data_IF_945010208801
#
_entry.id   IF_945010208801
#
_cell.length_a   1.000
_cell.length_b   1.000
_cell.length_c   1.000
_cell.angle_alpha   90.00
_cell.angle_beta   90.00
_cell.angle_gamma   90.00
#
_symmetry.space_group_name_H-M   'P 1'
#
loop_
_entity.id
_entity.type
_entity.pdbx_description
1 polymer ?
#
# COMPACT_ATOMS: atom_id res chain seq x y z
N UNK A 1 -15.10 -24.38 19.31
CA UNK A 1 -15.14 -23.21 19.48
C UNK A 1 -14.08 -21.79 18.27
N UNK A 2 -15.70 -21.56 17.69
CA UNK A 2 -15.14 -20.57 16.28
C UNK A 2 -13.93 -19.86 16.73
N UNK A 3 -12.59 -20.55 15.88
CA UNK A 3 -12.01 -19.38 15.76
C UNK A 3 -11.57 -18.15 15.98
N UNK A 4 -11.51 -17.00 16.73
CA UNK A 4 -11.97 -15.38 16.84
C UNK A 4 -10.88 -15.04 15.49
N UNK A 5 -11.24 -14.51 14.68
CA UNK A 5 -10.79 -13.61 13.21
C UNK A 5 -9.92 -12.39 14.26
N UNK A 6 -8.52 -12.61 13.54
CA UNK A 6 -8.08 -11.21 14.06
C UNK A 6 -7.90 -10.39 13.08
N UNK A 7 -8.42 -9.02 13.33
CA UNK A 7 -8.81 -7.81 12.38
C UNK A 7 -7.13 -6.92 12.42
N UNK A 8 -6.59 -6.71 11.64
CA UNK A 8 -5.10 -5.97 11.78
C UNK A 8 -4.89 -5.39 10.88
N UNK A 9 -4.51 -3.87 10.75
CA UNK A 9 -4.20 -2.81 10.02
C UNK A 9 -2.78 -2.52 10.26
N UNK A 10 -1.58 -2.55 9.37
CA UNK A 10 -0.25 -2.14 9.16
C UNK A 10 -0.32 -0.50 8.96
N UNK A 11 0.40 0.21 9.76
CA UNK A 11 0.50 1.85 9.31
C UNK A 11 2.34 1.98 9.29
N UNK A 12 2.46 2.23 7.92
CA UNK A 12 3.82 2.49 6.87
C UNK A 12 4.18 3.93 7.10
N UNK A 13 3.49 4.42 7.90
CA UNK A 13 3.93 6.06 8.26
C UNK A 13 3.33 6.44 6.56
N UNK A 14 2.31 5.78 5.49
CA UNK A 14 2.43 6.86 4.70
C UNK A 14 0.63 7.43 4.37
N UNK A 15 0.83 8.21 4.02
CA UNK A 15 -0.77 8.74 3.49
C UNK A 15 -1.93 7.62 3.41
N UNK A 16 -1.78 6.80 2.51
CA UNK A 16 -2.92 5.65 2.53
C UNK A 16 -3.24 4.81 3.76
N UNK A 17 -2.09 4.41 4.66
CA UNK A 17 -2.18 3.33 5.37
C UNK A 17 -2.95 3.99 6.88
N UNK A 18 -2.36 5.63 6.51
CA UNK A 18 -3.37 6.75 8.06
C UNK A 18 -4.43 6.81 7.30
N UNK A 19 -4.85 7.20 6.59
CA UNK A 19 -6.36 7.41 5.69
C UNK A 19 -7.08 6.29 5.96
N UNK A 20 -6.53 4.67 5.85
CA UNK A 20 -7.29 3.70 6.08
C UNK A 20 -7.29 3.76 7.44
N UNK A 21 -6.45 3.82 8.21
CA UNK A 21 -7.13 3.82 9.72
C UNK A 21 -8.29 4.52 10.02
N UNK A 22 -7.82 5.58 9.95
CA UNK A 22 -8.88 6.53 9.83
C UNK A 22 -10.20 6.79 9.38
N UNK A 23 -10.45 5.93 8.23
CA UNK A 23 -11.56 5.73 7.47
C UNK A 23 -12.38 4.03 8.08
N UNK A 24 -11.21 3.22 8.45
CA UNK A 24 -11.99 1.89 9.50
C UNK A 24 -12.46 2.31 10.81
N UNK A 25 -11.46 3.67 11.49
CA UNK A 25 -12.51 3.77 12.72
C UNK A 25 -13.76 4.82 12.62
N UNK A 26 -13.66 5.47 11.60
CA UNK A 26 -15.17 6.02 11.05
C UNK A 26 -16.34 5.25 10.83
N UNK A 27 -15.96 4.63 9.71
CA UNK A 27 -17.23 3.79 8.90
C UNK A 27 -17.60 2.39 9.92
N UNK A 28 -16.13 1.30 10.93
CA UNK A 28 -16.71 0.42 10.73
C UNK A 28 -16.04 0.46 12.63
N UNK A 29 -16.72 1.53 13.66
CA UNK A 29 -16.05 1.45 14.74
C UNK A 29 -16.28 0.18 15.67
N UNK A 30 -17.03 -0.55 15.23
CA UNK A 30 -17.35 -1.77 15.84
C UNK A 30 -16.29 -2.98 15.70
N UNK A 31 -15.50 -2.80 14.75
CA UNK A 31 -14.49 -3.60 14.29
C UNK A 31 -13.12 -3.82 15.41
N UNK A 32 -12.70 -4.42 16.20
CA UNK A 32 -11.61 -4.63 16.84
C UNK A 32 -10.32 -4.73 15.93
N UNK A 33 -10.19 -3.65 15.18
CA UNK A 33 -8.86 -3.61 14.40
C UNK A 33 -7.56 -3.09 15.73
N UNK A 34 -6.80 -4.20 15.48
CA UNK A 34 -5.20 -3.94 15.87
C UNK A 34 -4.69 -2.97 15.06
N UNK A 35 -3.70 -2.25 15.53
CA UNK A 35 -2.87 -1.56 14.50
C UNK A 35 -1.02 -2.02 14.92
N UNK A 36 -0.40 -1.85 13.81
CA UNK A 36 0.95 -2.26 14.28
C UNK A 36 1.93 -1.80 13.30
N UNK A 37 3.23 -1.14 13.49
CA UNK A 37 3.95 -0.60 12.52
C UNK A 37 5.68 -1.60 12.59
N UNK A 38 6.30 -1.72 11.61
CA UNK A 38 7.31 -2.73 11.52
C UNK A 38 8.42 -1.32 11.56
N UNK A 39 8.78 -0.72 13.02
CA UNK A 39 10.35 0.07 12.95
C UNK A 39 11.63 -0.63 12.39
N UNK A 40 12.01 -0.05 11.37
CA UNK A 40 13.44 -0.53 10.96
C UNK A 40 14.52 0.36 11.63
N UNK A 41 14.19 1.20 12.65
CA UNK A 41 15.58 2.11 13.40
C UNK A 41 15.36 2.89 12.19
N UNK A 42 14.96 3.22 11.39
CA UNK A 42 15.93 4.07 9.87
C UNK A 42 14.10 5.04 9.53
N UNK A 43 13.41 5.05 10.18
CA UNK A 43 12.28 6.06 9.68
C UNK A 43 12.65 7.54 9.76
N UNK A 44 12.07 8.37 9.34
CA UNK A 44 12.00 9.83 9.30
C UNK A 44 11.26 10.16 11.23
N UNK A 45 11.40 11.57 11.09
CA UNK A 45 10.54 11.98 12.63
C UNK A 45 9.41 12.01 12.11
N UNK A 46 9.06 12.54 11.44
CA UNK A 46 7.67 12.89 11.07
C UNK A 46 7.03 11.83 11.02
N UNK A 47 7.68 10.60 10.28
CA UNK A 47 6.78 9.40 10.28
C UNK A 47 6.60 9.10 12.22
N UNK A 48 7.24 9.31 12.96
CA UNK A 48 6.83 8.63 14.36
C UNK A 48 5.73 10.19 14.96
N UNK A 49 5.97 11.16 14.32
CA UNK A 49 4.74 12.15 14.85
C UNK A 49 3.33 11.40 13.86
N UNK A 50 3.34 11.01 12.84
CA UNK A 50 2.14 10.54 12.36
C UNK A 50 1.74 8.88 13.28
N UNK A 51 2.46 8.49 13.50
CA UNK A 51 1.98 7.69 14.64
C UNK A 51 1.73 7.72 15.53
N UNK A 52 1.98 8.32 16.43
CA UNK A 52 1.56 9.28 17.16
C UNK A 52 0.17 9.86 17.38
N UNK A 53 0.28 10.79 16.32
CA UNK A 53 -1.41 11.73 15.75
C UNK A 53 -2.30 10.50 15.76
N UNK A 54 -1.73 9.13 14.98
CA UNK A 54 -3.11 8.38 14.71
C UNK A 54 -3.00 7.72 16.02
N UNK A 55 -2.34 7.67 17.16
CA UNK A 55 -2.54 6.40 18.28
C UNK A 55 -3.53 7.75 19.17
N UNK A 56 -3.23 9.19 18.84
CA UNK A 56 -4.61 9.89 19.71
C UNK A 56 -5.51 9.72 19.07
N UNK A 57 -5.59 10.47 17.67
CA UNK A 57 -7.28 9.63 16.61
C UNK A 57 -7.78 8.65 17.50
N UNK A 58 -7.04 7.12 17.25
CA UNK A 58 -7.54 6.03 17.10
C UNK A 58 -8.18 5.82 18.58
N UNK A 59 -7.57 6.72 19.98
CA UNK A 59 -7.85 6.28 20.95
C UNK A 59 -7.05 4.59 21.38
N UNK A 60 -6.09 4.05 20.57
CA UNK A 60 -5.44 2.53 20.54
C UNK A 60 -4.28 3.19 20.29
N UNK A 61 -2.95 2.32 21.30
CA UNK A 61 -1.62 2.20 20.85
C UNK A 61 -1.68 1.30 19.33
N UNK A 62 -0.22 1.53 18.58
CA UNK A 62 0.02 1.05 17.36
C UNK A 62 1.04 0.05 17.78
N UNK A 63 1.40 -1.08 17.93
CA UNK A 63 1.78 -2.32 18.36
C UNK A 63 3.20 -2.01 17.65
N UNK A 64 4.20 -1.41 18.11
CA UNK A 64 5.64 -1.17 17.72
C UNK A 64 6.44 -2.91 17.39
N UNK A 65 6.16 -3.42 16.17
CA UNK A 65 7.07 -4.19 16.12
C UNK A 65 8.76 -4.24 15.94
N UNK A 66 9.07 -5.04 16.36
CA UNK A 66 10.74 -4.85 15.86
C UNK A 66 11.22 -5.95 15.73
N UNK A 67 12.38 -5.34 14.23
CA UNK A 67 13.30 -7.14 14.28
C UNK A 67 14.33 -7.14 14.93
N UNK A 68 15.12 -8.28 15.42
CA UNK A 68 15.90 -8.62 16.35
C UNK A 68 15.96 -7.84 17.62
N UNK A 69 14.89 -8.15 18.41
CA UNK A 69 14.82 -7.01 19.68
C UNK A 69 16.06 -7.16 20.47
N UNK A 70 16.63 -8.51 20.36
CA UNK A 70 18.26 -8.49 21.98
C UNK A 70 18.95 -8.23 21.20
N UNK A 71 19.08 -7.32 20.33
CA UNK A 71 20.07 -6.54 19.68
C UNK A 71 20.50 -5.47 19.98
N UNK A 72 22.07 -4.72 19.97
CA UNK A 72 22.48 -3.52 20.46
C UNK A 72 21.93 -2.34 19.39
N UNK A 73 22.31 -3.14 18.32
CA UNK A 73 22.09 -1.79 17.02
C UNK A 73 20.75 -2.10 16.43
N UNK A 74 20.40 -0.61 15.84
CA UNK A 74 18.90 -0.92 15.18
C UNK A 74 18.87 -2.01 14.39
N UNK A 75 17.32 -2.44 14.16
CA UNK A 75 16.86 -3.71 13.15
C UNK A 75 17.77 -3.75 12.13
N UNK A 76 18.00 -2.00 10.87
CA UNK A 76 18.16 -2.29 9.65
C UNK A 76 19.77 -2.43 9.87
N UNK A 77 20.45 -2.12 10.90
CA UNK A 77 21.66 -1.91 11.14
C UNK A 77 22.20 -3.65 11.13
N UNK A 78 21.73 -4.01 12.27
CA UNK A 78 21.79 -5.34 12.68
C UNK A 78 21.77 -6.16 11.22
N UNK A 79 20.52 -6.19 10.74
CA UNK A 79 20.55 -6.92 8.96
C UNK A 79 21.71 -6.59 8.55
N UNK A 80 22.23 -5.55 8.17
CA UNK A 80 22.97 -4.94 7.11
C UNK A 80 24.12 -5.81 7.93
N UNK A 81 24.45 -5.45 8.34
CA UNK A 81 25.77 -6.28 9.38
C UNK A 81 26.20 -7.77 9.26
N UNK A 82 24.75 -8.37 9.10
CA UNK A 82 24.53 -9.68 9.18
C UNK A 82 24.40 -10.38 7.88
N UNK A 83 24.30 -8.92 6.89
CA UNK A 83 24.94 -9.79 5.03
C UNK A 83 26.17 -8.93 4.73
N UNK A 84 27.26 -8.43 5.55
CA UNK A 84 28.35 -7.81 4.84
C UNK A 84 27.91 -6.94 4.36
N UNK A 85 27.28 -6.23 4.70
CA UNK A 85 27.13 -4.78 3.89
C UNK A 85 26.27 -4.96 2.76
N UNK A 86 25.56 -5.95 2.39
CA UNK A 86 25.05 -5.94 1.36
C UNK A 86 23.55 -4.71 1.13
N UNK A 87 23.54 -4.25 0.61
CA UNK A 87 22.52 -2.96 0.49
C UNK A 87 21.46 -3.86 0.03
N UNK A 88 19.94 -3.42 0.23
CA UNK A 88 18.80 -3.91 -0.34
C UNK A 88 18.37 -3.01 -1.80
N UNK A 89 18.43 -4.01 -2.50
CA UNK A 89 17.76 -3.37 -3.46
C UNK A 89 16.50 -3.74 -4.00
N UNK A 90 15.98 -3.50 -5.56
CA UNK A 90 14.99 -3.90 -6.13
C UNK A 90 14.61 -5.57 -6.86
N UNK A 91 15.94 -6.12 -6.18
CA UNK A 91 15.87 -7.83 -6.95
C UNK A 91 15.80 -8.30 -5.10
N UNK A 92 16.42 -7.66 -4.24
CA UNK A 92 16.86 -8.26 -3.21
C UNK A 92 16.47 -7.27 -2.14
N UNK A 93 15.04 -7.06 -1.94
CA UNK A 93 14.29 -6.42 -0.65
C UNK A 93 13.94 -6.64 0.48
N UNK A 94 15.41 -7.20 1.05
CA UNK A 94 15.38 -8.25 2.18
C UNK A 94 15.32 -7.18 3.36
N UNK A 95 14.70 -5.92 3.53
CA UNK A 95 14.60 -4.87 4.32
C UNK A 95 12.82 -4.72 4.17
N UNK A 96 12.23 -5.12 3.59
CA UNK A 96 10.72 -5.62 3.67
C UNK A 96 10.52 -6.82 4.25
N UNK A 97 11.37 -8.06 3.50
CA UNK A 97 11.37 -8.93 3.83
C UNK A 97 11.97 -9.64 5.28
N UNK A 98 12.14 -9.34 5.88
CA UNK A 98 13.17 -9.73 7.31
C UNK A 98 12.61 -8.85 8.25
N UNK A 99 12.42 -7.09 7.74
CA UNK A 99 12.07 -6.12 8.69
C UNK A 99 10.48 -5.86 9.29
N UNK A 100 9.86 -6.30 7.94
CA UNK A 100 8.43 -6.12 7.94
C UNK A 100 8.01 -7.62 8.08
N UNK A 101 8.12 -8.51 6.65
CA UNK A 101 7.03 -9.50 6.44
C UNK A 101 7.16 -10.64 7.64
N UNK A 102 8.40 -10.81 8.14
CA UNK A 102 8.53 -11.84 8.58
C UNK A 102 7.96 -12.21 10.00
N UNK A 103 8.21 -10.58 10.79
CA UNK A 103 7.64 -9.55 11.87
C UNK A 103 6.71 -10.01 11.78
N UNK A 104 5.93 -9.37 11.26
CA UNK A 104 3.89 -9.74 11.09
C UNK A 104 3.94 -10.76 10.98
N UNK A 105 4.59 -11.71 10.42
CA UNK A 105 4.38 -13.34 9.89
C UNK A 105 4.25 -13.87 11.79
N UNK A 106 5.15 -13.59 12.74
CA UNK A 106 5.31 -13.89 13.90
C UNK A 106 4.77 -13.05 15.00
N UNK A 107 4.31 -12.06 14.60
CA UNK A 107 3.43 -11.43 15.34
C UNK A 107 1.80 -12.30 15.24
N UNK A 108 1.63 -11.91 14.11
CA UNK A 108 0.03 -12.84 13.81
C UNK A 108 0.32 -14.80 14.46
N UNK A 109 1.36 -15.29 14.28
CA UNK A 109 1.54 -16.70 14.35
C UNK A 109 0.44 -17.39 13.65
N UNK A 110 0.24 -17.90 13.73
CA UNK A 110 -1.11 -18.97 13.09
C UNK A 110 -2.74 -18.68 13.23
N UNK A 111 -3.04 -17.49 13.85
CA UNK A 111 -4.30 -16.97 13.92
C UNK A 111 -4.65 -16.81 12.92
N UNK A 112 -6.48 -16.88 12.64
CA UNK A 112 -7.03 -16.45 11.30
C UNK A 112 -6.86 -14.95 11.56
N UNK A 113 -6.34 -14.38 10.34
CA UNK A 113 -5.84 -12.95 10.62
C UNK A 113 -6.75 -12.53 9.28
N UNK A 114 -7.65 -11.11 8.88
CA UNK A 114 -7.66 -10.50 8.03
C UNK A 114 -6.82 -9.33 8.36
N UNK A 115 -5.87 -8.66 7.11
CA UNK A 115 -4.90 -7.54 6.95
C UNK A 115 -5.81 -6.48 6.12
N UNK A 116 -5.84 -5.22 6.67
CA UNK A 116 -6.43 -4.30 6.21
C UNK A 116 -5.44 -3.41 5.13
N UNK A 117 -5.56 -3.44 3.79
CA UNK A 117 -4.47 -2.52 3.47
C UNK A 117 -4.34 -1.45 2.26
N UNK A 118 -4.43 -0.17 2.40
CA UNK A 118 -4.68 0.95 1.65
C UNK A 118 -4.35 1.21 0.30
N UNK A 119 -4.82 0.00 -0.59
CA UNK A 119 -4.47 0.16 -1.89
C UNK A 119 -5.92 1.47 -2.59
N UNK A 120 -5.70 2.64 -2.92
CA UNK A 120 -6.24 3.04 -3.48
C UNK A 120 -6.87 2.73 -5.05
N UNK A 121 -8.54 3.37 -4.91
CA UNK A 121 -9.03 2.30 -6.48
C UNK A 121 -8.48 3.14 -7.62
N UNK A 122 -7.83 3.88 -7.28
CA UNK A 122 -7.18 4.71 -8.78
C UNK A 122 -5.73 4.35 -9.18
N UNK A 123 -5.31 3.07 -8.00
CA UNK A 123 -4.02 2.21 -8.37
C UNK A 123 -4.41 1.02 -8.90
N UNK A 124 -3.48 0.83 -10.16
CA UNK A 124 -3.41 -0.17 -11.08
C UNK A 124 -2.05 -1.32 -10.28
N UNK A 125 -2.47 -1.66 -9.10
CA UNK A 125 -1.35 -2.95 -9.00
C UNK A 125 -1.90 -3.81 -8.30
N UNK A 126 -1.55 -5.17 -7.69
CA UNK A 126 -1.59 -5.93 -6.56
C UNK A 126 -1.14 -5.35 -5.18
N UNK A 127 -1.84 -5.80 -4.57
CA UNK A 127 -1.28 -6.14 -3.00
C UNK A 127 -0.56 -7.05 -2.69
N UNK A 128 0.43 -7.10 -1.36
CA UNK A 128 0.85 -8.56 -0.81
C UNK A 128 -0.40 -9.54 -0.70
N UNK A 129 0.15 -10.49 -1.13
CA UNK A 129 -0.76 -11.72 -1.05
C UNK A 129 0.15 -12.41 -0.05
N UNK A 130 -0.82 -13.35 0.92
CA UNK A 130 0.60 -13.93 1.64
C UNK A 130 0.34 -15.41 1.19
N UNK A 131 1.23 -16.09 1.54
CA UNK A 131 1.82 -17.55 1.65
C UNK A 131 0.99 -18.57 2.44
N UNK A 132 0.77 -17.72 3.55
CA UNK A 132 0.03 -18.38 4.75
C UNK A 132 -1.59 -18.49 4.75
N UNK A 133 -2.12 -19.27 4.78
CA UNK A 133 -3.31 -19.53 4.52
C UNK A 133 -4.28 -18.45 5.73
N UNK A 134 -3.24 -18.69 6.52
CA UNK A 134 -4.06 -18.11 7.50
C UNK A 134 -4.66 -16.40 7.51
N UNK A 135 -3.91 -15.76 6.49
CA UNK A 135 -3.54 -14.28 6.61
C UNK A 135 -4.58 -13.85 5.49
N UNK A 136 -5.07 -12.78 5.37
CA UNK A 136 -6.21 -12.74 3.86
C UNK A 136 -6.10 -10.76 3.70
N UNK A 137 -6.16 -10.60 3.15
CA UNK A 137 -5.85 -9.50 2.29
C UNK A 137 -6.96 -8.64 2.18
N UNK A 138 -7.18 -7.64 2.64
CA UNK A 138 -8.54 -6.95 2.39
C UNK A 138 -8.29 -5.60 1.53
N UNK A 139 -8.79 -5.14 0.53
CA UNK A 139 -8.43 -3.62 -0.18
C UNK A 139 -10.11 -2.87 0.28
N UNK A 140 -9.74 -1.56 0.98
CA UNK A 140 -11.27 -1.18 1.65
C UNK A 140 -11.43 -0.38 0.79
N UNK A 141 -10.56 0.82 -0.22
CA UNK A 141 -10.61 1.51 -1.61
C UNK A 141 -10.74 1.52 -2.62
N UNK A 142 -10.90 0.29 -2.58
CA UNK A 142 -11.33 -0.41 -4.34
C UNK A 142 -12.67 -0.77 -4.00
N UNK A 143 -13.64 -0.87 -5.52
CA UNK A 143 -14.61 -1.35 -5.81
C UNK A 143 -14.77 -2.93 -5.57
N UNK A 144 -13.47 -3.35 -6.12
CA UNK A 144 -13.35 -4.93 -5.45
C UNK A 144 -12.40 -5.18 -4.17
N UNK A 145 -13.47 -5.51 -2.78
CA UNK A 145 -12.42 -5.35 -1.59
C UNK A 145 -11.02 -6.81 -1.78
N UNK A 146 -11.71 -8.06 -2.41
CA UNK A 146 -10.92 -8.87 -2.43
C UNK A 146 -9.77 -9.44 -3.24
N UNK A 147 -8.90 -9.78 -2.74
CA UNK A 147 -7.66 -10.25 -3.42
C UNK A 147 -7.62 -10.86 -4.81
N UNK A 148 -6.61 -10.70 -5.53
CA UNK A 148 -7.06 -11.63 -6.92
C UNK A 148 -6.95 -13.19 -6.91
N UNK A 149 -6.12 -13.83 -5.64
CA UNK A 149 -6.58 -15.37 -5.78
C UNK A 149 -7.93 -15.26 -5.07
N UNK A 150 -8.37 -14.78 -4.49
CA UNK A 150 -10.17 -15.08 -4.02
C UNK A 150 -11.01 -15.03 -5.15
N UNK A 151 -11.18 -13.81 -5.77
CA UNK A 151 -11.39 -13.41 -7.33
C UNK A 151 -11.49 -14.57 -8.61
N UNK A 152 -10.46 -15.18 -8.65
CA UNK A 152 -9.78 -16.80 -8.99
C UNK A 152 -10.15 -17.42 -8.34
N UNK A 153 -10.34 -17.84 -7.44
CA UNK A 153 -11.14 -18.98 -6.82
C UNK A 153 -12.58 -18.53 -7.00
N UNK A 154 -13.20 -17.85 -6.60
CA UNK A 154 -14.64 -17.80 -6.67
C UNK A 154 -15.74 -17.41 -8.10
N UNK A 155 -14.46 -17.22 -9.20
CA UNK A 155 -14.42 -17.24 -10.56
C UNK A 155 -14.63 -18.21 -11.49
N UNK A 156 -13.90 -19.06 -10.94
CA UNK A 156 -13.32 -20.32 -11.61
C UNK A 156 -14.44 -21.01 -11.82
N UNK A 157 -14.40 -21.64 -13.42
CA UNK A 157 -15.97 -22.10 -14.13
C UNK A 157 -16.27 -23.60 -13.20
N UNK A 158 -15.32 -24.08 -12.51
CA UNK A 158 -15.50 -25.17 -11.50
C UNK A 158 -16.98 -25.22 -10.31
N UNK A 159 -16.78 -23.43 -10.07
CA UNK A 159 -17.39 -22.95 -8.76
C UNK A 159 -18.39 -22.55 -9.13
N UNK A 160 -18.77 -22.01 -10.70
CA UNK A 160 -20.37 -21.26 -11.00
C UNK A 160 -21.35 -22.17 -10.36
N UNK A 161 -21.90 -23.58 -10.59
CA UNK A 161 -22.99 -23.79 -9.72
C UNK A 161 -22.91 -23.48 -7.77
N UNK A 162 -21.59 -23.34 -7.78
CA UNK A 162 -21.80 -22.87 -5.69
C UNK A 162 -22.42 -21.48 -5.67
N UNK A 163 -21.82 -21.05 -6.62
CA UNK A 163 -21.99 -19.18 -6.77
C UNK A 163 -23.32 -19.04 -7.30
N UNK A 164 -23.83 -19.77 -8.01
CA UNK A 164 -25.23 -19.61 -8.56
C UNK A 164 -25.95 -20.34 -7.30
N UNK A 165 -25.92 -21.43 -6.74
CA UNK A 165 -26.73 -21.65 -5.39
C UNK A 165 -26.50 -20.75 -4.25
N UNK A 166 -25.53 -19.73 -4.03
CA UNK A 166 -25.40 -19.18 -2.96
C UNK A 166 -26.46 -17.68 -3.66
N UNK A 167 -26.28 -17.41 -4.86
CA UNK A 167 -26.70 -16.32 -5.47
C UNK A 167 -28.17 -16.97 -5.23
N UNK A 168 -29.00 -17.81 -5.66
CA UNK A 168 -30.78 -17.85 -5.40
C UNK A 168 -31.23 -17.68 -4.02
N UNK A 169 -30.17 -18.39 -3.03
CA UNK A 169 -30.50 -18.29 -1.70
C UNK A 169 -30.56 -16.86 -1.31
N UNK A 170 -29.03 -15.94 -1.22
CA UNK A 170 -29.25 -15.01 -0.82
C UNK A 170 -29.04 -13.47 -1.37
N UNK A 171 -29.51 -13.30 -2.78
CA UNK A 171 -30.00 -12.12 -3.38
C UNK A 171 -31.13 -11.97 -3.97
N UNK A 172 -31.83 -11.13 -3.47
CA UNK A 172 -33.29 -10.66 -3.60
C UNK A 172 -33.31 -9.18 -4.75
N UNK A 173 -34.01 -8.96 -5.56
CA UNK A 173 -34.36 -7.84 -6.66
C UNK A 173 -34.52 -7.65 -7.71
N UNK A 174 -34.80 -6.71 -8.59
CA UNK A 174 -34.98 -6.48 -9.67
C UNK A 174 -33.49 -7.40 -10.61
N UNK A 175 -32.57 -6.87 -10.08
CA UNK A 175 -30.71 -7.41 -10.39
C UNK A 175 -30.96 -8.78 -10.85
N UNK A 176 -31.10 -9.38 -9.74
CA UNK A 176 -31.00 -10.68 -9.38
C UNK A 176 -30.45 -11.35 -10.76
N UNK A 177 -31.77 -11.63 -11.64
CA UNK A 177 -31.80 -12.06 -12.74
C UNK A 177 -30.34 -11.91 -13.67
N UNK A 178 -30.10 -10.60 -13.73
CA UNK A 178 -29.11 -10.30 -14.86
C UNK A 178 -27.71 -10.83 -14.04
N UNK A 179 -27.64 -10.81 -12.73
CA UNK A 179 -26.58 -11.37 -11.68
C UNK A 179 -26.41 -13.09 -12.17
N UNK A 180 -27.05 -13.21 -11.85
CA UNK A 180 -27.28 -14.91 -11.93
C UNK A 180 -26.78 -15.34 -13.52
N UNK A 181 -27.33 -14.53 -14.21
CA UNK A 181 -27.04 -15.03 -15.90
C UNK A 181 -25.62 -14.47 -15.99
N UNK A 182 -25.13 -13.19 -15.45
CA UNK A 182 -23.37 -13.31 -15.39
C UNK A 182 -22.55 -14.32 -14.81
N UNK A 183 -22.88 -14.76 -13.63
CA UNK A 183 -22.75 -15.70 -13.20
C UNK A 183 -22.24 -17.13 -13.63
N UNK A 184 -23.60 -17.34 -14.63
CA UNK A 184 -23.48 -18.55 -14.88
C UNK A 184 -22.79 -18.97 -16.48
N UNK A 185 -22.16 -17.72 -16.84
CA UNK A 185 -21.61 -17.31 -18.02
C UNK A 185 -19.82 -18.15 -17.46
N UNK A 186 -19.70 -18.55 -18.31
CA UNK A 186 -17.81 -19.30 -18.59
C UNK A 186 -17.09 -18.54 -18.64
N UNK A 187 -16.12 -18.07 -17.94
CA UNK A 187 -14.68 -17.53 -17.96
C UNK A 187 -14.04 -18.44 -19.71
N UNK A 188 -13.66 -17.71 -20.51
CA UNK A 188 -13.01 -18.14 -21.59
C UNK A 188 -11.93 -17.25 -22.70
N UNK A 189 -11.21 -17.68 -23.11
CA UNK A 189 -10.20 -16.39 -23.91
C UNK A 189 -10.75 -14.85 -24.63
N UNK A 190 -12.17 -15.21 -24.80
CA UNK A 190 -12.79 -14.09 -25.47
C UNK A 190 -14.15 -13.34 -24.42
N UNK A 191 -13.90 -13.69 -22.94
CA UNK A 191 -14.60 -13.39 -22.05
C UNK A 191 -13.69 -13.75 -20.58
N UNK A 192 -12.96 -12.78 -20.00
CA UNK A 192 -12.25 -12.87 -19.24
C UNK A 192 -12.30 -13.22 -17.51
N UNK A 193 -12.14 -13.57 -17.34
CA UNK A 193 -12.28 -13.13 -15.67
C UNK A 193 -12.64 -11.71 -15.11
N UNK A 194 -11.72 -10.86 -15.52
CA UNK A 194 -11.85 -9.24 -15.29
C UNK A 194 -12.67 -8.56 -16.10
N UNK A 195 -13.25 -9.36 -17.21
CA UNK A 195 -14.58 -8.47 -17.75
C UNK A 195 -15.83 -9.22 -16.80
N UNK A 196 -15.71 -10.45 -16.80
CA UNK A 196 -16.68 -11.29 -15.78
C UNK A 196 -17.22 -10.05 -14.29
N UNK A 197 -15.99 -9.82 -13.69
CA UNK A 197 -15.57 -9.34 -12.53
C UNK A 197 -16.18 -8.29 -12.26
N UNK A 198 -16.07 -7.21 -13.70
CA UNK A 198 -16.52 -6.01 -13.92
C UNK A 198 -18.13 -6.08 -14.16
N UNK A 199 -18.55 -6.50 -14.67
CA UNK A 199 -19.54 -6.47 -15.21
C UNK A 199 -20.33 -7.08 -13.78
N UNK A 200 -19.98 -7.68 -12.55
CA UNK A 200 -20.38 -8.28 -11.65
C UNK A 200 -20.65 -6.87 -11.02
N UNK A 201 -19.24 -5.99 -10.80
CA UNK A 201 -19.15 -5.15 -9.59
C UNK A 201 -20.08 -3.97 -10.07
N UNK A 202 -20.09 -3.48 -11.77
CA UNK A 202 -21.12 -2.90 -12.01
C UNK A 202 -22.36 -2.82 -11.73
N UNK A 203 -22.89 -4.28 -11.85
CA UNK A 203 -24.24 -4.70 -11.60
C UNK A 203 -24.60 -3.96 -10.51
N UNK A 204 -24.03 -4.55 -9.19
CA UNK A 204 -23.83 -4.93 -7.72
C UNK A 204 -22.82 -4.55 -6.85
N UNK A 205 -22.07 -4.37 -6.48
CA UNK A 205 -21.05 -4.84 -5.43
C UNK A 205 -21.31 -5.08 -4.28
N UNK A 206 -22.19 -4.90 -3.77
CA UNK A 206 -22.77 -5.42 -2.57
C UNK A 206 -22.96 -6.79 -2.67
N UNK A 207 -23.75 -7.18 -3.53
CA UNK A 207 -24.88 -8.31 -4.06
C UNK A 207 -23.57 -9.42 -4.02
N UNK A 208 -22.36 -8.61 -5.23
CA UNK A 208 -20.92 -9.40 -5.32
C UNK A 208 -20.35 -9.98 -4.12
N UNK A 209 -19.87 -8.60 -3.29
CA UNK A 209 -19.47 -8.85 -2.13
C UNK A 209 -20.11 -9.88 -1.01
N UNK A 210 -21.66 -9.88 -1.34
CA UNK A 210 -22.28 -11.26 -0.46
C UNK A 210 -22.06 -12.48 -1.26
N UNK A 211 -21.59 -12.27 -2.17
CA UNK A 211 -21.96 -13.88 -2.78
C UNK A 211 -20.22 -14.66 -2.27
N UNK A 212 -19.52 -13.72 -2.58
CA UNK A 212 -17.71 -13.68 -2.37
C UNK A 212 -17.89 -14.45 -1.01
N UNK A 213 -18.22 -13.38 0.31
CA UNK A 213 -18.37 -13.88 1.79
C UNK A 213 -18.94 -14.99 2.02
N UNK A 214 -20.03 -15.14 1.30
CA UNK A 214 -21.16 -16.39 1.77
C UNK A 214 -20.24 -18.42 1.36
N UNK A 215 -19.61 -17.47 -0.22
CA UNK A 215 -18.85 -18.68 -0.84
C UNK A 215 -17.63 -19.49 0.24
N UNK A 216 -16.89 -17.79 0.96
CA UNK A 216 -15.93 -17.95 1.78
C UNK A 216 -16.02 -18.95 3.14
N UNK A 217 -17.08 -18.83 3.61
CA UNK A 217 -17.83 -19.61 4.78
C UNK A 217 -17.58 -21.33 5.06
N UNK A 218 -17.18 -21.41 3.32
CA UNK A 218 -17.30 -23.10 3.38
C UNK A 218 -15.80 -23.25 2.78
N UNK A 219 -14.81 -22.28 3.29
CA UNK A 219 -13.00 -22.53 3.18
C UNK A 219 -12.30 -22.00 4.16
N UNK A 220 -11.22 -22.16 4.03
CA UNK A 220 -10.18 -21.95 5.39
C UNK A 220 -9.56 -20.58 5.03
N UNK A 221 -10.29 -19.68 4.70
CA UNK A 221 -10.16 -18.57 4.50
C UNK A 221 -10.61 -17.73 5.93
N UNK A 222 -9.90 -16.50 6.30
CA UNK A 222 -10.53 -15.61 7.67
C UNK A 222 -11.40 -14.89 7.51
N UNK A 223 -11.75 -14.18 6.45
CA UNK A 223 -13.45 -13.82 5.74
C UNK A 223 -14.53 -14.82 6.13
N UNK A 224 -14.26 -16.26 5.73
CA UNK A 224 -15.28 -17.18 6.11
C UNK A 224 -15.83 -17.44 7.37
N UNK A 225 -14.98 -17.03 8.59
CA UNK A 225 -15.21 -17.51 9.66
C UNK A 225 -15.92 -15.97 10.68
N UNK A 226 -15.80 -15.19 10.03
CA UNK A 226 -16.83 -14.50 10.77
C UNK A 226 -18.45 -13.94 10.34
N UNK A 227 -19.40 -14.38 11.29
CA UNK A 227 -20.83 -14.36 10.55
C UNK A 227 -21.26 -13.34 9.82
N UNK A 228 -20.75 -12.16 10.03
CA UNK A 228 -21.18 -11.45 9.35
C UNK A 228 -19.63 -10.35 9.31
N UNK A 229 -19.47 -10.14 7.78
CA UNK A 229 -18.00 -8.88 7.66
C UNK A 229 -18.66 -7.67 7.15
N UNK A 230 -18.38 -6.64 8.29
CA UNK A 230 -18.68 -5.15 7.92
C UNK A 230 -18.55 -4.56 6.44
N UNK A 231 -17.31 -4.83 5.90
CA UNK A 231 -17.41 -4.38 4.71
C UNK A 231 -18.23 -5.13 3.07
N UNK A 232 -19.05 -5.58 3.52
CA UNK A 232 -19.82 -6.09 2.34
C UNK A 232 -20.88 -5.62 1.83
N UNK A 233 -21.21 -3.95 2.66
CA UNK A 233 -21.84 -2.90 2.11
C UNK A 233 -21.63 -2.14 1.60
N UNK A 234 -19.89 -2.07 1.80
CA UNK A 234 -19.28 -1.19 1.18
C UNK A 234 -19.12 -1.08 -0.23
N UNK A 235 -19.60 0.63 -0.63
CA UNK A 235 -19.11 0.42 -2.03
C UNK A 235 -18.10 1.54 -2.73
N UNK A 236 -17.72 2.07 -1.62
CA UNK A 236 -16.76 3.30 -1.92
C UNK A 236 -15.62 3.39 -2.45
N UNK A 237 -15.24 4.07 -3.31
CA UNK A 237 -14.19 3.80 -4.33
C UNK A 237 -12.91 5.11 -4.00
N UNK A 238 -12.45 4.98 -2.92
CA UNK A 238 -11.31 6.41 -2.37
C UNK A 238 -10.00 6.88 -3.34
N UNK A 239 -9.80 7.62 -3.79
CA UNK A 239 -8.66 8.32 -4.84
C UNK A 239 -7.42 8.89 -4.28
N UNK A 240 -6.78 9.33 -4.77
CA UNK A 240 -5.72 10.21 -4.22
C UNK A 240 -6.10 11.59 -3.13
N UNK A 241 -7.22 12.24 -4.19
CA UNK A 241 -8.40 13.37 -3.21
C UNK A 241 -8.39 12.63 -2.09
N UNK A 242 -9.06 11.83 -1.76
CA UNK A 242 -9.98 11.69 -0.92
C UNK A 242 -9.13 11.16 0.00
N UNK A 243 -7.74 10.31 0.22
CA UNK A 243 -6.67 10.02 0.78
C UNK A 243 -6.41 11.57 1.80
N UNK A 244 -5.88 12.64 1.32
CA UNK A 244 -5.42 14.04 1.56
C UNK A 244 -6.77 14.50 2.04
N UNK A 245 -7.91 14.83 1.60
CA UNK A 245 -9.37 15.06 2.49
C UNK A 245 -9.63 14.25 3.82
N UNK A 246 -9.18 13.07 3.38
CA UNK A 246 -9.50 12.18 4.88
C UNK A 246 -8.36 12.43 5.89
N UNK A 247 -7.27 12.95 5.79
CA UNK A 247 -6.00 13.32 6.62
C UNK A 247 -6.51 14.58 7.23
N UNK A 248 -6.39 15.40 6.37
CA UNK A 248 -7.15 16.73 7.06
C UNK A 248 -8.20 17.32 7.65
N UNK A 249 -9.25 16.33 7.36
CA UNK A 249 -10.73 17.06 7.88
C UNK A 249 -10.54 15.98 9.23
N UNK A 250 -9.16 14.68 9.61
CA UNK A 250 -9.40 14.31 11.05
C UNK A 250 -8.69 14.72 11.61
N UNK A 251 -7.62 16.16 11.43
CA UNK A 251 -6.80 16.64 12.14
C UNK A 251 -5.51 15.57 12.14
N UNK A 252 -5.40 14.57 11.95
CA UNK A 252 -3.99 13.80 12.06
C UNK A 252 -3.17 14.18 11.25
N UNK A 253 -3.25 14.94 9.93
CA UNK A 253 -2.55 15.63 9.09
C UNK A 253 -1.46 14.60 7.96
N UNK A 254 -0.70 15.09 7.44
CA UNK A 254 0.36 14.73 6.91
C UNK A 254 2.01 14.68 7.74
N UNK A 255 2.59 14.09 7.09
CA UNK A 255 4.21 14.16 7.32
C UNK A 255 4.58 15.35 6.44
N UNK A 256 5.42 16.46 7.44
CA UNK A 256 5.75 17.35 6.53
C UNK A 256 6.71 16.96 5.22
N UNK A 257 7.19 15.60 5.21
CA UNK A 257 8.25 15.34 3.93
C UNK A 257 7.48 15.15 3.18
N UNK A 258 5.86 15.25 2.52
CA UNK A 258 5.38 15.17 1.80
C UNK A 258 4.85 16.69 1.57
N UNK A 259 5.16 18.05 2.41
CA UNK A 259 5.12 19.28 1.76
C UNK A 259 5.68 19.20 0.73
N UNK A 260 5.44 20.31 0.01
CA UNK A 260 6.71 20.83 -0.92
C UNK A 260 7.10 21.93 -0.97
N UNK A 261 8.45 22.19 -0.91
CA UNK A 261 9.59 22.93 -0.72
C UNK A 261 9.64 23.81 -2.41
N UNK A 262 10.11 24.72 -2.41
CA UNK A 262 10.74 26.13 -3.56
C UNK A 262 11.91 25.37 -3.04
N UNK A 263 12.64 25.82 -5.13
CA UNK A 263 13.79 25.93 -4.88
C UNK A 263 14.25 26.44 -6.25
N UNK A 264 15.49 26.99 -6.42
CA UNK A 264 15.81 27.72 -7.95
C UNK A 264 16.92 27.08 -8.41
N UNK A 265 16.78 27.01 -9.36
CA UNK A 265 17.84 26.56 -10.69
C UNK A 265 17.90 27.66 -12.00
N UNK A 266 19.02 28.32 -11.81
CA UNK A 266 19.33 29.15 -13.41
C UNK A 266 18.49 29.55 -13.70
N UNK A 267 18.24 30.77 -12.15
CA UNK A 267 16.34 31.40 -12.70
C UNK A 267 14.82 30.67 -12.81
N UNK A 268 15.09 29.05 -12.87
CA UNK A 268 13.79 28.21 -13.03
C UNK A 268 13.05 28.15 -11.37
N UNK A 269 12.17 28.18 -11.20
CA UNK A 269 11.57 28.39 -9.90
C UNK A 269 10.49 26.85 -9.92
N UNK A 270 11.05 25.65 -9.03
CA UNK A 270 9.76 24.87 -9.12
C UNK A 270 10.09 23.99 -7.46
N UNK A 271 9.18 23.16 -6.99
CA UNK A 271 9.05 22.97 -5.87
C UNK A 271 9.39 21.16 -6.22
N UNK A 272 9.84 20.58 -5.23
CA UNK A 272 10.24 19.22 -4.65
C UNK A 272 9.96 18.32 -3.24
N UNK A 273 9.21 17.44 -3.22
CA UNK A 273 8.95 16.46 -1.87
C UNK A 273 9.41 15.21 -1.93
N UNK A 274 9.01 14.74 -0.62
CA UNK A 274 9.11 13.49 -0.62
C UNK A 274 8.06 12.69 -1.37
N UNK A 275 7.91 11.78 -2.24
CA UNK A 275 6.68 11.07 -3.07
C UNK A 275 6.40 9.41 -1.74
N UNK A 276 7.45 9.26 -0.97
CA UNK A 276 7.27 7.77 -0.42
C UNK A 276 7.47 8.50 1.20
N UNK A 277 6.84 7.43 2.15
CA UNK A 277 6.90 7.14 3.12
C UNK A 277 8.10 6.65 3.70
N UNK A 278 8.55 6.31 5.35
CA UNK A 278 9.25 5.20 5.58
C UNK A 278 10.85 5.84 5.80
N UNK A 279 11.68 5.22 5.21
CA UNK A 279 13.33 4.94 5.81
C UNK A 279 13.36 6.25 4.53
N UNK A 280 14.59 6.74 5.17
CA UNK A 280 15.32 8.11 4.75
C UNK A 280 16.03 7.88 3.31
N UNK A 281 16.53 6.44 3.30
CA UNK A 281 17.25 6.27 2.06
C UNK A 281 16.74 4.99 1.50
N UNK A 282 15.09 4.85 1.64
CA UNK A 282 14.94 3.47 0.36
C UNK A 282 15.78 4.05 -1.40
N UNK A 283 16.28 2.39 -1.63
CA UNK A 283 16.53 2.71 -3.12
C UNK A 283 15.61 2.75 -4.28
N UNK A 284 14.04 2.98 -4.33
CA UNK A 284 13.26 3.22 -4.90
C UNK A 284 13.39 4.64 -4.83
N UNK A 285 14.01 5.34 -4.17
CA UNK A 285 14.39 6.99 -4.28
C UNK A 285 14.40 7.58 -5.40
N UNK A 286 13.56 8.81 -5.80
CA UNK A 286 14.55 9.34 -6.87
C UNK A 286 15.16 10.51 -6.95
N UNK A 287 16.25 11.21 -7.47
CA UNK A 287 17.59 11.48 -7.68
C UNK A 287 17.03 12.93 -7.00
N UNK A 288 16.29 13.71 -7.34
CA UNK A 288 15.53 14.53 -6.83
C UNK A 288 14.63 14.42 -5.44
N UNK A 289 14.25 13.55 -5.05
CA UNK A 289 14.46 13.39 -3.30
C UNK A 289 15.48 12.89 -2.71
N UNK A 290 17.21 12.69 -3.43
CA UNK A 290 18.38 12.65 -2.51
C UNK A 290 18.91 13.39 -2.46
N UNK A 291 18.80 14.99 -3.55
CA UNK A 291 18.68 16.23 -3.06
C UNK A 291 17.50 16.38 -2.15
N UNK A 292 16.44 15.82 -1.94
CA UNK A 292 15.69 17.06 -0.88
C UNK A 292 16.47 16.29 0.14
N UNK A 293 16.79 15.13 0.69
CA UNK A 293 16.95 14.93 1.40
C UNK A 293 18.87 15.22 2.15
N UNK A 294 19.60 15.53 0.75
CA UNK A 294 20.75 16.47 1.14
C UNK A 294 20.75 17.62 1.42
N UNK A 295 19.49 18.49 1.00
CA UNK A 295 19.46 19.93 1.69
C UNK A 295 18.80 20.20 2.79
N UNK A 296 17.90 19.17 3.72
CA UNK A 296 16.99 19.41 3.90
C UNK A 296 17.18 18.72 5.49
N UNK A 297 17.93 17.55 5.35
CA UNK A 297 18.14 16.66 6.60
C UNK A 297 20.22 16.16 6.13
N UNK A 298 20.86 17.00 6.14
CA UNK A 298 22.29 16.50 5.78
C UNK A 298 22.67 15.52 6.60
N UNK A 299 22.86 15.61 7.81
CA UNK A 299 23.14 14.02 8.78
C UNK A 299 22.81 13.01 8.32
N UNK A 300 20.94 13.13 7.78
CA UNK A 300 20.51 11.74 7.64
C UNK A 300 21.35 10.97 5.87
N UNK A 301 21.43 11.94 5.35
CA UNK A 301 21.80 12.15 4.43
C UNK A 301 23.67 11.62 4.15
N UNK A 302 24.54 11.95 5.41
CA UNK A 302 26.16 11.78 5.58
C UNK A 302 25.64 10.33 6.12
N UNK A 303 24.51 9.98 7.00
CA UNK A 303 24.60 8.58 7.54
C UNK A 303 24.47 7.45 6.55
N UNK A 304 23.25 8.23 5.48
CA UNK A 304 22.84 7.11 3.88
C UNK A 304 24.49 6.87 3.23
N UNK A 305 25.23 8.17 3.02
CA UNK A 305 26.78 7.75 2.38
C UNK A 305 27.37 6.37 2.71
N UNK A 306 27.40 6.67 4.56
CA UNK A 306 28.15 6.32 5.31
C UNK A 306 28.15 4.27 4.93
N UNK A 307 26.81 4.04 4.34
CA UNK A 307 26.26 2.51 3.70
C UNK A 307 26.74 2.47 2.84
N UNK A 308 27.35 3.29 1.88
CA UNK A 308 27.69 2.98 0.59
C UNK A 308 28.92 2.31 0.75
N UNK A 309 29.26 0.93 0.36
CA UNK A 309 30.88 0.87 0.41
C UNK A 309 30.84 -0.34 -1.06
N UNK A 310 32.26 -0.29 -1.28
CA UNK A 310 32.72 -1.23 -2.30
C UNK A 310 31.88 -0.45 -3.71
N UNK A 311 31.16 -1.55 -4.42
CA UNK A 311 30.27 -1.66 -5.52
C UNK A 311 29.19 -1.89 -5.01
N UNK A 312 28.47 -1.76 -3.93
CA UNK A 312 27.13 -1.25 -3.41
C UNK A 312 26.57 0.48 -2.95
N UNK A 313 25.59 0.62 -3.71
CA UNK A 313 25.43 2.16 -4.10
C UNK A 313 24.00 1.64 -3.74
N UNK A 314 23.18 3.05 -3.44
CA UNK A 314 21.73 3.40 -3.17
C UNK A 314 21.00 3.64 -4.67
N UNK A 315 21.70 3.78 -5.45
CA UNK A 315 21.21 4.13 -6.49
C UNK A 315 22.19 3.30 -7.65
N UNK A 316 21.31 2.78 -8.80
CA UNK A 316 21.99 2.05 -9.91
C UNK A 316 23.41 2.49 -10.66
N UNK A 317 22.72 3.72 -10.80
CA UNK A 317 23.84 4.65 -11.83
C UNK A 317 24.97 5.32 -11.23
N UNK A 318 25.12 5.97 -9.79
CA UNK A 318 26.07 6.86 -9.29
C UNK A 318 26.03 6.54 -7.73
N UNK A 319 26.92 6.57 -7.12
CA UNK A 319 26.98 6.42 -5.78
C UNK A 319 26.66 8.24 -5.24
N UNK A 320 26.04 8.48 -3.83
CA UNK A 320 25.85 9.68 -3.35
C UNK A 320 26.79 10.57 -3.41
N UNK A 321 28.53 10.19 -3.47
CA UNK A 321 29.18 11.32 -2.92
C UNK A 321 29.23 11.95 -4.66
N UNK A 322 28.87 11.58 -5.66
CA UNK A 322 28.82 11.80 -7.11
C UNK A 322 27.95 12.79 -7.26
N UNK A 323 26.52 12.49 -6.63
CA UNK A 323 25.05 12.68 -6.85
C UNK A 323 25.24 14.43 -6.23
N UNK A 324 25.93 14.69 -5.35
CA UNK A 324 25.87 15.77 -4.70
C UNK A 324 27.04 16.69 -4.81
N UNK A 325 27.90 16.38 -6.05
CA UNK A 325 28.35 17.43 -6.83
C UNK A 325 27.60 18.83 -7.59
N UNK A 326 28.05 19.57 -7.10
CA UNK A 326 27.04 20.94 -7.75
C UNK A 326 26.69 21.10 -9.21
N UNK A 327 27.46 20.41 -10.11
CA UNK A 327 27.11 20.04 -11.51
C UNK A 327 26.00 19.44 -11.55
N UNK A 328 26.17 17.91 -10.85
CA UNK A 328 25.12 17.15 -10.73
C UNK A 328 23.65 17.39 -10.06
N UNK A 329 24.29 18.02 -9.49
CA UNK A 329 22.89 18.84 -8.48
C UNK A 329 22.02 19.66 -9.18
N UNK A 330 22.61 20.78 -9.70
CA UNK A 330 22.23 21.06 -11.11
C UNK A 330 21.21 20.45 -12.29
N UNK A 331 22.20 19.66 -12.97
CA UNK A 331 21.77 18.33 -13.94
C UNK A 331 20.25 18.11 -13.09
N UNK A 332 20.33 17.13 -11.85
CA UNK A 332 19.09 16.47 -11.52
C UNK A 332 18.04 17.51 -11.30
N UNK A 333 18.18 19.01 -10.84
CA UNK A 333 16.97 20.00 -10.64
C UNK A 333 16.71 20.20 -12.05
N UNK A 334 17.64 20.47 -13.19
CA UNK A 334 16.56 21.06 -14.08
C UNK A 334 16.01 19.56 -15.15
N UNK A 335 16.38 18.75 -14.90
CA UNK A 335 16.21 17.33 -15.50
C UNK A 335 14.27 17.35 -15.07
N UNK A 336 14.42 17.58 -13.24
CA UNK A 336 13.44 17.38 -12.89
C UNK A 336 12.17 18.36 -12.85
N UNK A 337 12.76 19.03 -13.19
CA UNK A 337 11.61 20.73 -13.94
C UNK A 337 10.84 20.20 -15.12
N UNK A 338 12.32 19.86 -16.27
CA UNK A 338 11.47 19.10 -17.43
C UNK A 338 10.74 18.20 -17.63
N UNK A 339 11.22 17.28 -17.09
CA UNK A 339 9.77 16.12 -16.53
C UNK A 339 8.63 16.45 -15.80
N UNK A 340 8.93 17.33 -14.93
CA UNK A 340 6.92 18.04 -14.13
C UNK A 340 6.61 18.46 -15.23
N UNK A 341 7.23 19.76 -15.89
CA UNK A 341 6.77 20.48 -16.88
C UNK A 341 5.87 19.46 -18.29
N UNK A 342 6.82 18.84 -18.51
CA UNK A 342 6.37 17.53 -19.30
C UNK A 342 4.61 16.89 -19.13
N UNK A 343 4.91 16.39 -18.17
CA UNK A 343 3.70 15.73 -17.20
C UNK A 343 2.74 16.53 -17.08
N UNK A 344 2.79 18.11 -16.40
CA UNK A 344 2.11 19.18 -16.58
C UNK A 344 0.59 19.47 -17.61
N UNK A 345 1.60 19.72 -18.95
CA UNK A 345 1.53 19.25 -20.71
C UNK A 345 0.64 18.54 -21.33
N UNK A 346 1.21 17.46 -20.48
CA UNK A 346 0.60 16.13 -20.78
C UNK A 346 -1.09 15.97 -19.65
N UNK A 347 -1.24 16.18 -18.66
CA UNK A 347 -2.22 16.29 -18.22
C UNK A 347 -2.99 17.61 -18.85
N UNK A 348 -2.90 18.48 -19.52
CA UNK A 348 -3.38 19.44 -19.91
C UNK A 348 -4.07 18.89 -21.45
N UNK A 349 -3.07 18.00 -21.75
CA UNK A 349 -3.66 17.82 -23.43
C UNK A 349 -5.12 16.73 -23.15
N UNK A 350 -6.15 17.37 -24.47
CA UNK A 350 -6.80 16.41 -24.01
C UNK A 350 -7.14 15.57 -25.06
N UNK A 351 -5.85 14.79 -25.18
CA UNK A 351 -5.26 13.54 -26.72
C UNK A 351 -5.14 12.04 -25.39
N UNK A 352 -6.14 10.84 -25.82
CA UNK A 352 -5.77 10.09 -25.18
C UNK A 352 -5.33 8.91 -24.85
N UNK A 353 -3.98 9.09 -26.26
CA UNK A 353 -2.69 8.77 -26.23
C UNK A 353 -1.89 9.10 -25.19
N UNK A 354 -1.26 10.34 -24.63
CA UNK A 354 -0.78 10.81 -23.76
C UNK A 354 -1.17 10.38 -22.10
N UNK A 355 -2.53 9.92 -22.09
CA UNK A 355 -3.09 9.37 -20.42
C UNK A 355 -2.40 8.42 -19.95
N UNK A 356 -2.07 7.54 -20.99
CA UNK A 356 -1.71 5.71 -20.59
C UNK A 356 0.06 6.13 -20.20
N UNK A 357 0.15 6.91 -20.73
CA UNK A 357 2.23 7.23 -20.02
C UNK A 357 1.96 7.25 -18.75
N UNK A 358 1.13 7.76 -17.39
CA UNK A 358 1.54 8.33 -16.52
C UNK A 358 1.35 7.73 -14.93
N UNK A 359 1.11 6.40 -15.07
CA UNK A 359 0.68 4.96 -14.29
C UNK A 359 1.64 4.89 -13.54
N UNK A 360 3.13 5.08 -13.99
CA UNK A 360 4.40 3.92 -13.32
C UNK A 360 4.95 5.47 -12.05
N UNK A 361 4.26 6.54 -11.91
CA UNK A 361 6.04 7.52 -10.82
C UNK A 361 4.55 7.52 -9.64
N UNK A 362 3.26 7.41 -9.51
CA UNK A 362 2.34 6.77 -8.44
C UNK A 362 2.22 6.15 -8.02
N UNK A 363 3.69 4.94 -7.85
CA UNK A 363 3.41 3.71 -7.29
C UNK A 363 3.91 3.79 -5.87
N UNK A 364 2.54 4.19 -5.39
CA UNK A 364 2.45 4.09 -3.57
C UNK A 364 3.63 3.32 -2.91
N UNK A 365 3.85 3.38 -1.70
CA UNK A 365 5.11 2.78 -1.16
C UNK A 365 4.68 1.75 -0.23
N UNK A 366 3.94 0.84 -1.55
CA UNK A 366 3.23 -0.42 -0.45
C UNK A 366 4.27 -1.46 -0.65
N UNK A 367 5.10 -0.90 -1.94
CA UNK A 367 6.37 -2.39 -1.54
C UNK A 367 6.91 -2.37 -0.08
N UNK A 368 6.78 -1.89 0.92
CA UNK A 368 7.09 -2.11 2.20
C UNK A 368 5.80 -2.47 3.21
N UNK A 369 4.48 -2.35 2.70
CA UNK A 369 3.40 -3.05 4.07
C UNK A 369 2.41 -3.69 3.13
N UNK A 370 2.31 -5.34 4.25
CA UNK A 370 1.06 -5.70 3.39
C UNK A 370 -0.04 -4.94 2.56
#
# INVERSE_FOLDING_TARGET
>A
MSQKVRHVLGISGGKDSAALAIYMKNNYPELDVEYYTADTGKELKETYQLIKNLELFLGKEIIKLQAFPDSSEDPFDHKLKSLNGFLPNPLNRWCTKSLKLDIFEKFVGNDPVISYVGIRGDENREGYISKKDTIQSIFPFRQNIWSEDIIRLVLDNKNIYRCLAIANEKLSGEKTNRFIEILSRNVNELYTRSDKLLQLLELDTREFNTIVHEFLKHTNYPAGFDTQFPLIDNNEVLVLKDIYNLLETSGVGIPAYYNEIEFTVNGQVATYSRTRSGCYFCFYQQNIEWIWLYEQHPDLFAQAMEYEKDDFTWNQDEPLSELIKPERIEAIKLEYIKRKTRTEKIRRSSKLIDIFSDASEDLGCASCFI
#
